data_IF_756561957552
#
_entry.id   IF_756561957552
#
_cell.length_a   1.000
_cell.length_b   1.000
_cell.length_c   1.000
_cell.angle_alpha   90.00
_cell.angle_beta   90.00
_cell.angle_gamma   90.00
#
_symmetry.space_group_name_H-M   'P 1'
#
loop_
_entity.id
_entity.type
_entity.pdbx_description
1 polymer ?
#
# COMPACT_ATOMS: atom_id res chain seq x y z
N UNK A 1 2.16 -20.46 -12.70
CA UNK A 1 2.19 -19.42 -13.26
C UNK A 1 3.20 -18.46 -13.37
N UNK A 2 3.18 -18.13 -14.41
CA UNK A 2 4.36 -16.70 -14.42
C UNK A 2 3.97 -15.26 -14.34
N UNK A 3 4.88 -14.65 -13.07
CA UNK A 3 4.48 -13.46 -13.19
C UNK A 3 5.48 -12.13 -13.08
N UNK A 4 5.09 -10.59 -12.75
CA UNK A 4 5.77 -9.77 -12.96
C UNK A 4 5.42 -8.97 -11.94
N UNK A 5 6.44 -8.03 -11.30
CA UNK A 5 6.47 -7.34 -10.13
C UNK A 5 6.90 -5.89 -10.57
N UNK A 6 5.61 -5.04 -10.71
CA UNK A 6 5.81 -3.64 -11.25
C UNK A 6 5.13 -3.00 -10.16
N UNK A 7 5.93 -1.65 -9.77
CA UNK A 7 5.43 -1.02 -8.38
C UNK A 7 5.22 0.92 -9.17
N UNK A 8 4.03 1.59 -8.33
CA UNK A 8 4.07 2.94 -8.54
C UNK A 8 5.37 3.57 -8.10
N UNK A 9 6.52 4.91 -8.91
CA UNK A 9 7.61 4.98 -8.54
C UNK A 9 7.46 5.97 -7.47
N UNK A 10 8.35 5.78 -6.52
CA UNK A 10 7.76 6.12 -4.89
C UNK A 10 8.28 8.30 -5.36
N UNK A 11 9.08 8.01 -6.21
CA UNK A 11 10.06 9.53 -6.27
C UNK A 11 9.27 10.27 -7.04
N UNK A 12 8.18 10.33 -7.30
CA UNK A 12 7.17 10.95 -8.72
C UNK A 12 7.11 12.15 -7.66
N UNK A 13 6.93 13.58 -8.41
CA UNK A 13 6.50 14.63 -7.98
C UNK A 13 4.98 14.76 -8.21
N UNK A 14 4.63 15.36 -7.40
CA UNK A 14 3.39 15.66 -7.45
C UNK A 14 2.41 16.08 -8.64
N UNK A 15 1.55 15.34 -9.27
CA UNK A 15 1.03 15.96 -10.75
C UNK A 15 1.73 15.13 -11.52
N UNK A 16 2.61 14.49 -11.46
CA UNK A 16 3.70 13.87 -12.51
C UNK A 16 2.78 12.43 -12.51
N UNK A 17 2.16 12.40 -13.74
CA UNK A 17 1.42 10.74 -13.78
C UNK A 17 2.63 9.70 -14.93
N UNK A 18 2.33 8.85 -15.37
CA UNK A 18 2.92 8.44 -16.18
C UNK A 18 2.20 8.42 -17.49
N UNK A 19 3.08 8.46 -18.39
CA UNK A 19 2.55 8.26 -19.48
C UNK A 19 1.19 7.77 -19.97
N UNK A 20 0.32 8.49 -21.14
CA UNK A 20 -1.40 7.99 -21.00
C UNK A 20 -0.89 6.17 -21.41
N UNK A 21 0.14 5.77 -22.01
CA UNK A 21 -0.27 4.48 -23.04
C UNK A 21 1.05 3.47 -21.89
N UNK A 22 1.73 4.32 -20.75
CA UNK A 22 3.00 3.32 -19.87
C UNK A 22 2.30 1.87 -19.50
N UNK A 23 1.09 1.94 -19.34
CA UNK A 23 0.15 0.36 -18.95
C UNK A 23 -0.06 -0.01 -19.75
N UNK A 24 -0.69 0.27 -20.71
CA UNK A 24 -1.13 -0.24 -22.01
C UNK A 24 -0.02 -0.54 -22.68
N UNK A 25 1.12 -0.27 -22.79
CA UNK A 25 2.87 -0.99 -23.34
C UNK A 25 3.17 -1.71 -22.65
N UNK A 26 3.43 -2.01 -21.19
CA UNK A 26 3.57 -2.83 -20.23
C UNK A 26 2.83 -4.30 -20.56
N UNK A 27 1.92 -3.91 -19.59
CA UNK A 27 0.68 -5.08 -19.78
C UNK A 27 0.66 -6.16 -21.63
N UNK A 28 0.67 -5.38 -22.52
CA UNK A 28 0.53 -5.60 -24.06
C UNK A 28 2.30 -7.12 -23.74
N UNK A 29 3.20 -6.06 -23.52
CA UNK A 29 4.86 -6.87 -23.75
C UNK A 29 4.47 -8.55 -22.33
N UNK A 30 3.69 -7.55 -21.28
CA UNK A 30 3.93 -8.77 -20.66
C UNK A 30 2.63 -9.93 -20.78
N UNK A 31 1.84 -9.75 -21.46
CA UNK A 31 0.97 -10.74 -21.98
C UNK A 31 1.61 -11.33 -23.62
N UNK A 32 2.49 -10.45 -23.79
CA UNK A 32 3.38 -11.53 -25.17
C UNK A 32 4.27 -12.24 -24.92
N UNK A 33 4.89 -12.30 -23.79
CA UNK A 33 5.58 -12.78 -22.94
C UNK A 33 5.44 -14.08 -22.34
N UNK A 34 3.96 -14.33 -22.55
CA UNK A 34 3.32 -15.69 -22.09
C UNK A 34 3.15 -15.15 -20.39
N UNK A 35 3.42 -14.20 -19.54
CA UNK A 35 3.27 -13.95 -18.63
C UNK A 35 1.82 -13.65 -18.28
N UNK A 36 1.06 -14.17 -17.25
CA UNK A 36 -0.28 -13.81 -17.04
C UNK A 36 -0.85 -13.60 -15.83
N UNK A 37 0.05 -12.71 -15.22
CA UNK A 37 -0.06 -12.75 -13.55
C UNK A 37 0.88 -11.15 -13.15
N UNK A 38 0.45 -10.66 -12.35
CA UNK A 38 1.00 -9.33 -12.08
C UNK A 38 1.12 -9.07 -10.54
N UNK A 39 2.62 -8.95 -9.57
CA UNK A 39 1.76 -8.49 -8.64
C UNK A 39 2.22 -6.77 -8.73
N UNK A 40 1.63 -5.78 -8.80
CA UNK A 40 1.07 -4.55 -8.50
C UNK A 40 1.48 -3.66 -7.15
N UNK A 41 2.24 -3.40 -6.57
CA UNK A 41 2.99 -3.04 -5.91
C UNK A 41 2.39 -1.21 -5.77
N UNK A 42 1.54 -0.60 -4.78
CA UNK A 42 1.13 0.52 -4.45
C UNK A 42 1.64 1.17 -2.95
N UNK A 43 1.52 2.07 -2.43
CA UNK A 43 1.70 2.74 -1.40
C UNK A 43 1.02 3.70 -0.83
N UNK A 44 0.39 3.55 0.67
CA UNK A 44 -0.65 4.90 1.56
C UNK A 44 -0.27 6.12 0.98
N UNK A 45 1.00 6.22 1.26
CA UNK A 45 1.80 7.58 1.07
C UNK A 45 1.79 8.17 -0.01
N UNK A 46 2.20 7.79 -1.31
CA UNK A 46 1.43 7.67 -2.35
C UNK A 46 0.30 8.63 -3.01
N UNK A 47 -0.90 7.65 -2.19
CA UNK A 47 -2.40 8.25 -2.28
C UNK A 47 -2.35 9.80 -1.68
N UNK A 48 -1.88 9.59 -0.60
CA UNK A 48 -1.86 10.50 0.23
C UNK A 48 -1.14 12.30 -0.26
N UNK A 49 -0.26 11.86 -1.39
CA UNK A 49 0.74 13.04 -1.81
C UNK A 49 -1.02 13.65 -2.74
N UNK A 50 -1.02 12.58 -3.59
CA UNK A 50 -2.01 12.64 -4.50
C UNK A 50 -2.64 12.11 -5.16
N UNK A 51 -4.05 12.26 -4.44
CA UNK A 51 -5.04 10.73 -4.46
C UNK A 51 -5.61 10.80 -6.08
N UNK A 52 -6.20 11.89 -6.58
CA UNK A 52 -6.52 12.10 -7.69
C UNK A 52 -5.32 11.19 -8.75
N UNK A 53 -4.08 11.77 -9.56
CA UNK A 53 -3.53 10.66 -9.82
C UNK A 53 -3.53 9.35 -9.68
N UNK A 54 -2.94 9.37 -8.23
CA UNK A 54 -2.98 7.72 -7.20
C UNK A 54 -3.92 6.99 -8.58
N UNK A 55 -5.41 7.18 -8.21
CA UNK A 55 -6.78 6.58 -8.36
C UNK A 55 -6.63 6.42 -9.98
N UNK A 56 -6.45 7.61 -10.81
CA UNK A 56 -6.31 7.46 -12.06
C UNK A 56 -5.26 6.44 -12.55
N UNK A 57 -4.41 6.16 -11.79
CA UNK A 57 -2.81 5.39 -12.31
C UNK A 57 -3.46 4.02 -12.10
N UNK A 58 -3.99 3.74 -10.74
CA UNK A 58 -4.73 2.46 -10.38
C UNK A 58 -5.61 1.68 -11.55
N UNK A 59 -6.78 2.95 -11.72
CA UNK A 59 -7.33 2.53 -12.74
C UNK A 59 -6.87 1.77 -14.43
N UNK A 60 -6.12 2.80 -15.05
CA UNK A 60 -5.08 2.46 -16.10
C UNK A 60 -4.37 1.37 -15.91
N UNK A 61 -4.03 0.79 -14.64
CA UNK A 61 -3.03 -0.42 -14.33
C UNK A 61 -4.85 -1.47 -14.75
N UNK A 62 -5.53 -1.48 -14.05
CA UNK A 62 -6.82 -2.25 -14.05
C UNK A 62 -7.37 -2.41 -15.75
N UNK A 63 -7.64 -1.33 -16.48
CA UNK A 63 -8.04 -1.72 -17.99
C UNK A 63 -7.41 -1.96 -18.60
N UNK A 64 -5.85 -1.77 -18.54
CA UNK A 64 -4.85 -2.56 -19.35
C UNK A 64 -4.64 -4.34 -18.61
N UNK A 65 -4.92 -4.12 -17.52
CA UNK A 65 -4.72 -5.67 -17.19
C UNK A 65 -6.40 -6.51 -17.62
N UNK A 66 -7.63 -5.91 -17.75
CA UNK A 66 -8.71 -6.46 -18.77
C UNK A 66 -8.10 -6.87 -19.87
N UNK A 67 -7.58 -5.60 -20.63
CA UNK A 67 -7.24 -5.67 -22.10
C UNK A 67 -6.52 -6.86 -22.42
N UNK A 68 -5.62 -6.70 -21.80
CA UNK A 68 -5.06 -7.93 -22.19
C UNK A 68 -4.56 -9.55 -21.48
N UNK A 69 -5.79 -9.76 -20.67
CA UNK A 69 -6.24 -11.20 -20.05
C UNK A 69 -5.06 -10.88 -19.34
N UNK A 70 -4.47 -10.58 -18.44
CA UNK A 70 -3.68 -10.54 -17.35
C UNK A 70 -4.00 -10.24 -15.68
N UNK A 71 -3.94 -11.13 -14.88
CA UNK A 71 -4.63 -11.06 -13.44
C UNK A 71 -3.47 -10.11 -12.81
N UNK A 72 -3.92 -9.44 -11.75
CA UNK A 72 -3.78 -8.40 -11.17
C UNK A 72 -3.83 -8.49 -9.49
N UNK A 73 -2.62 -8.85 -8.63
CA UNK A 73 -2.30 -9.12 -7.41
C UNK A 73 -2.04 -7.59 -7.33
N UNK A 74 -2.88 -6.39 -6.58
CA UNK A 74 -2.64 -5.60 -6.00
C UNK A 74 -1.88 -5.14 -4.29
N UNK A 75 -0.53 -5.03 -4.18
CA UNK A 75 0.01 -5.19 -2.99
C UNK A 75 0.18 -4.01 -2.81
N UNK A 76 -0.43 -3.59 -1.17
CA UNK A 76 -0.26 -2.16 -0.72
C UNK A 76 1.21 -2.91 0.52
N UNK A 77 1.69 -1.90 -0.16
CA UNK A 77 3.66 -2.27 -0.02
C UNK A 77 3.73 -1.18 1.52
N UNK A 78 5.04 -1.54 1.90
CA UNK A 78 5.43 -0.77 2.75
C UNK A 78 7.20 -1.38 2.85
N UNK A 79 8.20 -0.45 2.72
CA UNK A 79 9.26 -0.64 2.92
C UNK A 79 10.24 0.71 3.84
N UNK A 80 11.22 0.13 4.94
CA UNK A 80 11.03 0.42 6.36
C UNK A 80 10.12 1.90 6.69
N UNK A 81 9.27 1.52 6.76
CA UNK A 81 7.51 2.01 7.32
C UNK A 81 7.51 2.94 7.06
N UNK A 82 7.74 4.15 6.56
CA UNK A 82 7.51 5.55 6.03
C UNK A 82 8.87 6.16 5.71
N UNK A 83 8.70 7.37 4.38
CA UNK A 83 8.90 7.94 4.16
C UNK A 83 9.62 9.13 5.31
N UNK A 84 8.99 9.35 6.35
CA UNK A 84 9.31 9.67 7.11
C UNK A 84 9.81 9.63 7.92
N UNK A 85 10.37 8.10 8.30
CA UNK A 85 11.79 7.77 8.59
C UNK A 85 12.59 7.62 8.27
N UNK A 86 12.47 7.32 6.89
CA UNK A 86 13.57 7.22 6.17
C UNK A 86 13.16 7.90 4.13
N UNK A 87 13.81 9.08 4.41
CA UNK A 87 13.70 10.07 3.27
C UNK A 87 13.71 9.67 2.25
N UNK A 88 14.92 8.91 2.24
CA UNK A 88 15.64 8.23 0.88
C UNK A 88 14.69 6.94 0.26
N UNK A 89 14.60 6.06 1.17
CA UNK A 89 14.33 4.85 1.05
C UNK A 89 12.75 4.31 1.33
N UNK A 90 12.62 4.96 2.25
CA UNK A 90 11.32 4.35 3.13
C UNK A 90 9.89 4.68 2.35
N UNK A 91 9.34 4.13 2.23
CA UNK A 91 7.58 4.58 1.50
C UNK A 91 6.47 3.30 2.56
N UNK A 92 5.03 3.68 2.27
CA UNK A 92 4.09 2.75 3.07
C UNK A 92 3.55 3.59 3.24
N UNK A 93 3.07 4.12 4.94
CA UNK A 93 2.69 5.19 5.38
C UNK A 93 2.53 5.98 5.76
N UNK A 94 1.49 7.16 5.80
CA UNK A 94 1.77 8.34 5.40
C UNK A 94 1.96 8.92 6.53
N UNK A 95 2.90 10.34 6.99
CA UNK A 95 3.22 10.63 7.49
C UNK A 95 2.39 11.27 8.77
N UNK A 96 1.31 11.86 8.27
CA UNK A 96 -0.02 12.01 9.45
C UNK A 96 0.05 11.02 10.62
N UNK A 97 0.57 9.81 10.32
CA UNK A 97 0.60 9.00 11.23
C UNK A 97 1.53 9.27 12.33
N UNK A 98 2.96 9.96 12.33
CA UNK A 98 3.80 9.89 12.99
C UNK A 98 3.94 11.64 13.45
N UNK A 99 3.81 12.19 12.78
CA UNK A 99 4.48 13.65 12.82
C UNK A 99 3.64 14.58 14.04
N UNK A 100 2.82 13.70 14.87
CA UNK A 100 2.15 15.12 15.89
C UNK A 100 2.62 14.34 17.04
N UNK A 101 3.37 13.11 17.08
CA UNK A 101 3.97 12.32 18.30
C UNK A 101 5.67 12.80 18.37
N UNK A 102 6.15 12.91 19.41
CA UNK A 102 7.58 13.15 19.44
C UNK A 102 8.74 11.64 19.72
N UNK A 103 7.42 11.02 19.95
CA UNK A 103 8.18 9.18 20.12
C UNK A 103 8.70 9.02 18.89
N UNK A 104 8.05 9.92 17.79
CA UNK A 104 8.40 8.79 15.87
C UNK A 104 9.13 10.25 15.06
N UNK A 105 10.27 10.72 15.34
CA UNK A 105 10.82 11.72 14.91
C UNK A 105 11.00 11.47 13.61
N UNK A 106 11.66 11.88 12.52
CA UNK A 106 11.85 12.02 11.37
C UNK A 106 13.45 12.12 11.26
N UNK A 107 13.72 11.23 10.65
CA UNK A 107 15.20 10.38 10.53
C UNK A 107 15.58 9.84 9.32
N UNK A 108 16.60 9.28 9.32
CA UNK A 108 17.45 8.41 8.54
C UNK A 108 17.24 6.71 9.12
N UNK A 109 15.96 6.35 9.43
CA UNK A 109 16.07 4.94 10.18
C UNK A 109 14.78 4.29 9.49
N UNK A 110 13.96 3.98 10.14
CA UNK A 110 12.58 3.12 9.48
C UNK A 110 12.75 1.45 9.23
N UNK A 111 13.95 1.07 9.16
CA UNK A 111 14.07 -0.62 8.96
C UNK A 111 13.60 -1.30 10.60
N UNK A 112 13.72 -2.54 10.49
CA UNK A 112 13.68 -3.34 11.74
C UNK A 112 14.56 -2.32 13.19
N UNK A 113 15.78 -1.78 12.68
CA UNK A 113 16.21 -1.93 14.00
C UNK A 113 16.26 -0.66 14.32
N UNK A 114 15.14 0.21 14.00
CA UNK A 114 14.94 1.47 14.26
C UNK A 114 14.21 1.90 15.02
N UNK A 115 14.39 2.02 16.35
CA UNK A 115 13.89 2.67 17.39
C UNK A 115 12.86 3.21 16.75
N UNK A 116 12.31 4.33 16.84
CA UNK A 116 11.45 4.96 16.38
C UNK A 116 10.01 3.78 16.03
N UNK A 117 10.47 3.21 14.67
CA UNK A 117 9.78 2.61 13.96
C UNK A 117 9.11 0.97 14.72
N UNK A 118 10.21 0.59 15.38
CA UNK A 118 9.72 -0.28 16.50
C UNK A 118 8.97 0.07 17.44
N UNK A 119 8.43 1.19 18.12
CA UNK A 119 7.96 1.68 18.76
C UNK A 119 6.21 2.40 18.34
N UNK A 120 6.67 2.58 17.48
CA UNK A 120 5.11 2.81 15.96
C UNK A 120 4.50 1.47 15.55
N UNK A 121 5.49 0.26 15.00
CA UNK A 121 4.37 -0.98 14.85
C UNK A 121 4.05 -1.09 15.89
N UNK A 122 5.07 -1.74 16.96
CA UNK A 122 3.99 -2.03 18.67
C UNK A 122 2.54 -1.23 18.87
N UNK A 123 2.84 0.25 19.15
CA UNK A 123 1.39 0.76 18.65
C UNK A 123 0.71 0.80 18.08
N UNK A 124 0.53 0.58 16.80
CA UNK A 124 0.38 -0.06 15.41
C UNK A 124 -1.01 -1.41 16.26
N UNK A 125 0.16 -2.26 16.48
CA UNK A 125 -0.35 -3.70 16.81
C UNK A 125 -1.33 -3.29 18.10
N UNK A 126 -1.05 -2.59 18.77
CA UNK A 126 -1.90 -2.42 19.88
C UNK A 126 -3.15 -1.46 19.27
N UNK A 127 -3.51 -0.99 18.53
CA UNK A 127 -4.20 -0.01 17.84
C UNK A 127 -4.23 1.36 18.87
N UNK A 128 -2.82 1.60 19.14
CA UNK A 128 -3.04 3.09 19.59
C UNK A 128 -2.42 4.32 18.85
N UNK A 129 -1.91 3.63 17.77
CA UNK A 129 -1.59 5.16 16.63
C UNK A 129 -3.25 5.93 15.95
N UNK A 130 -3.28 6.79 16.24
CA UNK A 130 -4.44 7.63 16.28
C UNK A 130 -3.63 9.05 14.94
N UNK A 131 -5.09 9.05 14.11
CA UNK A 131 -4.78 10.78 13.59
C UNK A 131 -5.08 11.52 14.48
N UNK A 132 -5.19 13.42 13.99
CA UNK A 132 -4.90 14.38 15.37
C UNK A 132 -6.76 14.35 15.44
N UNK A 133 -7.76 13.40 14.99
CA UNK A 133 -8.60 13.86 15.23
C UNK A 133 -9.61 12.57 16.32
N UNK A 134 -8.45 11.63 16.51
CA UNK A 134 -8.63 10.28 17.70
C UNK A 134 -8.75 9.23 16.80
N UNK A 135 -9.06 9.19 14.94
CA UNK A 135 -9.48 7.74 14.07
C UNK A 135 -8.30 6.96 14.26
N UNK A 136 -8.46 6.22 14.63
CA UNK A 136 -7.54 4.67 15.23
C UNK A 136 -7.04 4.41 13.48
N UNK A 137 -5.71 4.07 13.41
CA UNK A 137 -4.90 3.52 12.36
C UNK A 137 -5.40 2.50 11.41
N UNK A 138 -5.98 1.73 12.14
CA UNK A 138 -6.73 0.43 11.58
C UNK A 138 -7.78 0.92 10.88
N UNK A 139 -9.03 1.85 11.54
CA UNK A 139 -9.70 2.27 10.73
C UNK A 139 -9.31 3.21 9.34
N UNK A 140 -8.03 3.78 9.37
CA UNK A 140 -7.78 4.90 8.55
C UNK A 140 -7.79 3.72 7.36
N UNK A 141 -6.67 3.20 7.54
CA UNK A 141 -6.31 1.86 6.69
C UNK A 141 -7.31 1.30 6.44
N UNK A 142 -8.61 1.24 6.84
CA UNK A 142 -9.51 0.28 6.03
C UNK A 142 -10.67 1.59 5.04
N UNK A 143 -10.39 2.44 6.01
CA UNK A 143 -11.18 3.52 5.25
C UNK A 143 -10.47 3.60 3.59
N UNK A 144 -9.16 4.11 3.84
CA UNK A 144 -8.19 3.86 2.48
C UNK A 144 -8.22 2.66 1.30
N UNK A 145 -8.36 1.21 2.19
CA UNK A 145 -8.07 0.38 1.24
C UNK A 145 -10.00 0.46 0.49
N UNK A 146 -10.82 0.78 0.93
CA UNK A 146 -12.19 0.59 0.45
C UNK A 146 -12.17 1.33 -0.69
N UNK A 147 -11.35 2.54 -0.66
CA UNK A 147 -11.16 3.39 -1.87
C UNK A 147 -10.73 2.60 -2.80
N UNK A 148 -9.51 1.74 -2.61
CA UNK A 148 -8.86 1.12 -3.81
C UNK A 148 -9.98 -0.26 -4.46
N UNK A 149 -10.61 -0.81 -3.32
CA UNK A 149 -11.54 -2.17 -3.79
C UNK A 149 -12.64 -1.19 -4.41
N UNK A 150 -13.41 -0.41 -4.38
CA UNK A 150 -14.53 0.03 -5.07
C UNK A 150 -14.20 0.39 -6.48
N UNK A 151 -13.30 0.98 -6.68
CA UNK A 151 -12.26 1.35 -8.12
C UNK A 151 -11.82 0.03 -8.75
N UNK A 152 -11.48 -1.05 -8.48
CA UNK A 152 -10.92 -2.23 -8.55
C UNK A 152 -11.55 -3.58 -8.75
N UNK A 153 -12.65 -3.57 -8.08
CA UNK A 153 -13.29 -4.68 -7.55
C UNK A 153 -14.30 -5.29 -8.83
N UNK A 154 -14.75 -4.14 -9.66
CA UNK A 154 -15.45 -4.64 -10.82
C UNK A 154 -14.92 -5.08 -12.03
N UNK A 155 -13.17 -5.11 -12.36
CA UNK A 155 -12.30 -5.48 -13.18
C UNK A 155 -12.02 -6.45 -13.27
N UNK A 156 -12.35 -7.82 -13.80
CA UNK A 156 -12.36 -9.04 -14.26
C UNK A 156 -11.00 -9.92 -14.30
N UNK A 157 -9.95 -8.80 -14.52
CA UNK A 157 -8.71 -9.19 -14.17
C UNK A 157 -7.67 -9.13 -12.51
N UNK A 158 -8.83 -8.10 -11.52
CA UNK A 158 -8.58 -8.43 -10.06
C UNK A 158 -8.42 -9.05 -9.34
N UNK A 159 -7.37 -10.33 -9.28
CA UNK A 159 -7.02 -11.52 -8.57
C UNK A 159 -7.59 -11.43 -7.12
N UNK A 160 -6.91 -9.88 -6.61
CA UNK A 160 -7.11 -9.73 -4.67
C UNK A 160 -6.07 -9.21 -4.51
N UNK A 161 -6.46 -8.88 -3.13
CA UNK A 161 -5.39 -7.70 -2.53
C UNK A 161 -4.19 -8.10 -1.71
N UNK A 162 -3.62 -7.52 -1.47
CA UNK A 162 -2.55 -8.20 -0.58
C UNK A 162 -2.25 -6.89 0.31
N UNK A 163 -3.17 -7.15 2.05
CA UNK A 163 -3.77 -5.70 2.98
C UNK A 163 -2.46 -4.98 2.73
N UNK A 164 -1.46 -6.10 3.45
CA UNK A 164 -0.11 -5.11 3.89
C UNK A 164 1.37 -6.07 3.70
N UNK A 165 2.23 -5.57 2.79
CA UNK A 165 3.26 -6.32 2.72
C UNK A 165 4.59 -6.19 3.80
N UNK A 166 5.31 -7.33 4.22
CA UNK A 166 6.29 -7.10 5.05
C UNK A 166 6.33 -6.52 6.40
N UNK A 167 4.79 -6.67 7.49
CA UNK A 167 4.84 -6.15 8.37
C UNK A 167 6.04 -6.48 9.65
N UNK A 168 6.27 -5.99 10.29
CA UNK A 168 7.42 -5.80 11.06
C UNK A 168 6.76 -6.15 12.59
N UNK A 169 7.39 -7.07 12.89
CA UNK A 169 6.87 -8.22 14.44
C UNK A 169 8.51 -7.87 15.13
N UNK A 170 7.95 -7.56 16.26
CA UNK A 170 9.56 -7.43 17.59
C UNK A 170 9.10 -8.48 18.85
N UNK A 171 7.88 -9.22 18.92
CA UNK A 171 8.03 -9.66 20.07
C UNK A 171 6.55 -10.64 19.64
N UNK A 172 6.51 -11.89 19.88
CA UNK A 172 5.61 -13.00 19.95
C UNK A 172 4.07 -12.86 20.38
N UNK A 173 3.70 -12.24 20.97
CA UNK A 173 2.32 -11.75 21.13
C UNK A 173 1.70 -10.60 19.82
N UNK A 174 2.72 -10.01 19.07
CA UNK A 174 2.06 -9.44 18.10
C UNK A 174 1.87 -10.40 16.96
N UNK A 175 1.78 -11.43 16.81
CA UNK A 175 1.29 -12.27 15.58
C UNK A 175 -0.24 -12.92 16.03
N UNK A 176 -0.55 -12.63 17.16
CA UNK A 176 -2.33 -12.58 17.56
C UNK A 176 -2.68 -11.18 17.10
N UNK A 177 -1.59 -10.16 17.65
CA UNK A 177 -2.49 -8.80 17.39
C UNK A 177 -2.62 -8.51 15.67
N UNK A 178 -1.61 -8.99 15.41
CA UNK A 178 -1.87 -9.07 13.17
C UNK A 178 -3.15 -10.13 13.01
N UNK A 179 -3.10 -10.97 13.44
CA UNK A 179 -4.53 -11.76 13.42
C UNK A 179 -5.93 -11.01 13.15
N UNK A 180 -5.68 -10.32 14.29
CA UNK A 180 -6.87 -9.34 14.89
C UNK A 180 -6.77 -8.33 13.69
N UNK A 181 -6.00 -7.94 13.28
CA UNK A 181 -5.88 -6.56 12.00
C UNK A 181 -6.19 -7.12 11.27
N UNK A 182 -5.98 -8.29 10.86
CA UNK A 182 -6.05 -9.19 9.40
C UNK A 182 -8.09 -9.39 9.32
N UNK A 183 -8.01 -9.85 10.55
CA UNK A 183 -9.99 -10.05 10.65
C UNK A 183 -10.39 -8.60 10.57
N UNK A 184 -10.03 -7.78 11.03
CA UNK A 184 -11.04 -6.58 11.22
C UNK A 184 -11.02 -6.09 9.66
N UNK A 185 -10.12 -5.84 9.11
CA UNK A 185 -9.64 -5.37 7.33
C UNK A 185 -10.75 -6.72 6.84
N UNK A 186 -10.19 -7.67 6.55
CA UNK A 186 -11.23 -8.52 5.92
C UNK A 186 -12.63 -8.11 6.15
N UNK A 187 -13.20 -8.10 7.41
CA UNK A 187 -14.70 -7.73 8.03
C UNK A 187 -14.85 -6.31 7.60
N UNK A 188 -14.07 -5.39 7.27
CA UNK A 188 -14.67 -4.09 7.15
C UNK A 188 -14.34 -3.92 5.11
N UNK A 189 -13.80 -4.65 4.93
CA UNK A 189 -13.78 -4.77 3.38
C UNK A 189 -14.86 -5.43 2.68
N UNK A 190 -15.27 -6.56 3.73
CA UNK A 190 -16.26 -7.63 2.69
C UNK A 190 -17.71 -6.67 3.05
N UNK A 191 -17.88 -5.37 3.81
CA UNK A 191 -19.27 -4.70 3.91
C UNK A 191 -19.69 -3.91 2.45
N UNK A 192 -18.79 -3.67 1.19
CA UNK A 192 -18.75 -3.46 0.57
C UNK A 192 -19.38 -3.99 -0.70
#
# INVERSE_FOLDING_TARGET
MKGYHTSMPQSRTIGSIMPANYFDDSFKLISEAGMNHVRFVFYWDSYERDPTNFMLELQSVAEAADKYNVNVMYDNHQFHTSSWFNPQRGTGFPSFLFQDNPSYPAGNGGGPKYTPAKAWWTARWNRSVTDTNGTDGWTLHAEFFKKIVDTLDSHKSTLGYEILSEPQVHSADQWEKIGKYNTFMVNELRKL
#
